data_IF_726633862767
#
_entry.id   IF_726633862767
#
_cell.length_a   1.000
_cell.length_b   1.000
_cell.length_c   1.000
_cell.angle_alpha   90.00
_cell.angle_beta   90.00
_cell.angle_gamma   90.00
#
_symmetry.space_group_name_H-M   'P 1'
#
loop_
_entity.id
_entity.type
_entity.pdbx_description
1 polymer ?
#
# COMPACT_ATOMS: atom_id res chain seq x y z
N UNK A 1 4.84 -2.70 1.51
CA UNK A 1 4.83 -3.83 2.46
C UNK A 1 4.78 -5.10 2.15
N UNK A 2 5.32 -6.04 2.27
CA UNK A 2 5.72 -7.42 2.08
C UNK A 2 4.54 -8.33 2.57
N UNK A 3 3.75 -8.77 2.09
CA UNK A 3 2.89 -10.22 2.27
C UNK A 3 3.61 -11.52 2.21
N UNK A 4 4.57 -12.31 3.32
CA UNK A 4 5.69 -13.02 3.39
C UNK A 4 4.50 -14.07 3.14
N UNK A 5 4.64 -15.01 1.96
CA UNK A 5 3.89 -16.11 1.79
C UNK A 5 5.01 -17.86 2.07
N UNK A 6 4.64 -18.14 2.69
CA UNK A 6 4.58 -19.40 2.92
C UNK A 6 5.94 -19.81 2.89
N UNK A 7 6.98 -20.04 3.73
CA UNK A 7 8.77 -20.16 3.85
C UNK A 7 8.79 -21.48 2.63
N UNK A 8 7.81 -22.30 2.44
CA UNK A 8 8.17 -23.25 1.38
C UNK A 8 8.48 -23.38 0.01
N UNK A 9 8.57 -21.85 -0.33
CA UNK A 9 8.75 -21.38 -1.62
C UNK A 9 8.83 -20.39 -1.23
N UNK A 10 10.31 -20.11 -1.47
CA UNK A 10 11.19 -18.53 -1.63
C UNK A 10 10.89 -17.65 -2.39
N UNK A 11 9.32 -17.82 -2.41
CA UNK A 11 8.90 -16.68 -3.51
C UNK A 11 8.38 -15.64 -2.54
N UNK A 12 7.88 -14.32 -2.92
CA UNK A 12 7.21 -12.80 -2.48
C UNK A 12 5.94 -12.29 -3.60
N UNK A 13 5.06 -10.99 -2.96
CA UNK A 13 4.86 -10.72 -3.52
C UNK A 13 4.79 -9.53 -2.54
N UNK A 14 4.77 -8.25 -3.63
CA UNK A 14 4.56 -7.15 -2.73
C UNK A 14 3.32 -6.56 -2.82
N UNK A 15 2.53 -6.24 -2.03
CA UNK A 15 1.92 -5.03 -2.33
C UNK A 15 1.55 -3.65 -1.47
N UNK A 16 1.46 -2.97 -2.81
CA UNK A 16 1.95 -1.53 -2.98
C UNK A 16 0.56 -0.81 -2.04
N UNK A 17 0.29 0.23 -1.32
CA UNK A 17 -1.10 1.12 -1.25
C UNK A 17 -0.32 2.40 -0.83
N UNK A 18 -1.39 3.13 -1.36
CA UNK A 18 -1.47 4.52 -0.59
C UNK A 18 -3.09 4.72 -0.28
N UNK A 19 -3.27 5.28 0.84
CA UNK A 19 -4.71 5.74 1.42
C UNK A 19 -5.16 7.16 1.77
N UNK A 20 -6.02 7.85 1.29
CA UNK A 20 -6.36 8.91 2.19
C UNK A 20 -7.28 8.99 2.98
N UNK A 21 -6.67 8.69 4.80
CA UNK A 21 -7.89 8.36 5.44
C UNK A 21 -8.86 9.63 5.66
N UNK A 22 -9.01 10.86 4.71
CA UNK A 22 -9.80 11.92 5.00
C UNK A 22 -11.07 11.40 4.06
N UNK A 23 -10.97 11.40 2.87
CA UNK A 23 -11.92 10.87 1.61
C UNK A 23 -11.75 9.34 1.36
N UNK A 24 -11.22 8.31 1.64
CA UNK A 24 -11.37 7.26 1.34
C UNK A 24 -10.54 6.75 -0.12
N UNK A 25 -10.37 7.92 -0.47
CA UNK A 25 -9.19 7.49 -1.97
C UNK A 25 -7.77 7.11 -1.74
N UNK A 26 -7.46 5.68 -2.87
CA UNK A 26 -6.51 5.32 -2.79
C UNK A 26 -6.09 4.42 -3.73
N UNK A 27 -5.05 3.91 -4.08
CA UNK A 27 -4.28 3.43 -5.24
C UNK A 27 -3.11 2.20 -4.44
N UNK A 28 -3.14 0.93 -5.61
CA UNK A 28 -2.76 -0.08 -4.89
C UNK A 28 -1.36 -1.06 -6.07
N UNK A 29 -0.65 -1.19 -5.96
CA UNK A 29 -0.48 -2.31 -7.09
C UNK A 29 0.52 -3.16 -6.42
N UNK A 30 0.43 -4.44 -6.51
CA UNK A 30 1.14 -5.43 -6.70
C UNK A 30 2.48 -5.74 -7.84
N UNK A 31 3.52 -6.03 -6.94
CA UNK A 31 4.77 -5.67 -7.38
C UNK A 31 5.52 -7.12 -7.09
N UNK A 32 6.53 -8.09 -7.49
CA UNK A 32 7.40 -8.86 -7.38
C UNK A 32 8.46 -8.45 -6.43
N UNK A 33 8.87 -7.46 -6.74
CA UNK A 33 10.21 -6.62 -6.00
C UNK A 33 9.35 -5.41 -4.97
N UNK A 34 10.32 -5.98 -4.36
CA UNK A 34 10.64 -4.11 -2.82
C UNK A 34 11.78 -3.60 -3.07
N UNK A 35 11.82 -3.13 -3.94
CA UNK A 35 13.12 -2.08 -4.20
C UNK A 35 12.69 -0.70 -4.62
N UNK A 36 13.80 0.25 -4.96
CA UNK A 36 13.62 1.34 -5.12
C UNK A 36 12.93 1.41 -7.00
N UNK A 37 13.52 0.47 -7.82
CA UNK A 37 12.33 0.23 -8.89
C UNK A 37 11.04 0.35 -8.77
N UNK A 38 10.64 -0.56 -8.18
CA UNK A 38 9.01 -1.18 -7.55
C UNK A 38 8.90 0.24 -7.35
N UNK A 39 9.06 0.97 -6.71
CA UNK A 39 8.82 2.14 -5.65
C UNK A 39 8.37 3.50 -6.63
N UNK A 40 9.31 3.31 -7.74
CA UNK A 40 9.43 4.62 -9.12
C UNK A 40 7.85 3.86 -9.63
N UNK A 41 7.88 2.59 -9.89
CA UNK A 41 6.77 2.02 -10.86
C UNK A 41 5.27 2.09 -9.87
N UNK A 42 5.20 2.38 -8.68
CA UNK A 42 4.06 2.85 -7.67
C UNK A 42 4.00 3.91 -7.28
N UNK A 43 4.87 4.86 -7.62
CA UNK A 43 4.66 6.26 -7.62
C UNK A 43 4.17 6.89 -9.03
N UNK A 44 4.66 6.08 -9.78
CA UNK A 44 4.25 6.42 -11.01
C UNK A 44 2.56 6.49 -11.40
N UNK A 45 2.40 4.73 -11.20
CA UNK A 45 0.96 4.63 -10.68
C UNK A 45 0.35 5.42 -9.99
N UNK A 46 0.20 5.96 -8.98
CA UNK A 46 -0.10 6.83 -7.98
C UNK A 46 -0.21 8.11 -9.17
N UNK A 47 0.81 8.77 -9.18
CA UNK A 47 0.62 10.23 -9.93
C UNK A 47 -0.18 10.05 -11.29
N UNK A 48 -0.13 9.54 -11.97
CA UNK A 48 -1.70 9.09 -12.77
C UNK A 48 -2.63 8.98 -12.38
N UNK A 49 -2.69 8.09 -11.37
CA UNK A 49 -4.28 8.00 -10.56
C UNK A 49 -4.48 8.99 -10.07
N UNK A 50 -4.20 10.01 -9.62
CA UNK A 50 -4.34 11.12 -8.84
C UNK A 50 -4.09 12.27 -9.58
N UNK A 51 -4.08 12.11 -10.75
CA UNK A 51 -3.14 13.30 -12.22
C UNK A 51 -3.80 14.90 -11.62
N UNK A 52 -5.26 15.16 -11.11
CA UNK A 52 -6.16 15.82 -11.08
C UNK A 52 -5.48 16.87 -9.56
N UNK A 53 -4.77 16.13 -8.87
CA UNK A 53 -4.55 16.08 -7.00
C UNK A 53 -3.29 16.54 -7.20
N UNK A 54 -3.17 17.62 -6.31
CA UNK A 54 -1.56 17.33 -5.40
C UNK A 54 -1.92 16.35 -4.31
N UNK A 55 -0.79 15.60 -4.29
CA UNK A 55 -0.86 14.66 -3.00
C UNK A 55 0.92 14.68 -2.31
N UNK A 56 0.28 14.93 -1.20
CA UNK A 56 1.54 14.58 0.32
C UNK A 56 1.24 13.12 0.34
N UNK A 57 2.32 12.62 -0.03
CA UNK A 57 2.50 11.11 0.78
C UNK A 57 3.29 10.89 1.46
N UNK A 58 2.61 10.29 3.06
CA UNK A 58 3.70 10.04 3.97
C UNK A 58 4.08 8.51 3.59
N UNK A 59 5.55 8.13 4.25
CA UNK A 59 5.39 6.98 3.85
C UNK A 59 6.84 6.78 5.04
N UNK A 60 7.33 5.35 6.13
CA UNK A 60 8.57 5.40 6.45
C UNK A 60 9.59 5.48 5.93
N UNK A 61 10.67 5.26 6.52
CA UNK A 61 11.92 5.62 6.20
C UNK A 61 12.61 4.06 5.35
N UNK A 62 12.04 3.64 5.21
CA UNK A 62 12.66 2.53 4.54
C UNK A 62 13.78 2.71 3.67
N UNK A 63 15.15 2.52 3.45
CA UNK A 63 16.53 2.64 2.77
C UNK A 63 16.24 3.38 1.02
N UNK A 64 15.09 1.80 1.04
CA UNK A 64 15.05 2.22 -0.77
C UNK A 64 14.04 3.33 -1.03
N UNK A 65 13.15 3.86 0.33
CA UNK A 65 12.60 4.61 -0.18
C UNK A 65 13.19 6.30 -0.33
N UNK A 66 14.54 6.82 0.20
CA UNK A 66 14.82 7.58 0.76
C UNK A 66 16.26 8.07 -0.32
N UNK A 67 16.13 7.24 -1.89
CA UNK A 67 16.56 7.67 -2.66
C UNK A 67 16.25 9.07 -3.17
N UNK A 68 16.86 9.88 -3.76
CA UNK A 68 16.48 11.12 -4.49
C UNK A 68 15.45 10.77 -6.04
N UNK A 69 16.17 9.09 -6.49
CA UNK A 69 15.37 8.64 -7.74
C UNK A 69 13.89 8.62 -7.52
N UNK A 70 13.21 8.68 -6.37
CA UNK A 70 11.54 8.34 -6.30
C UNK A 70 10.98 9.77 -6.06
N UNK A 71 11.65 11.03 -6.05
CA UNK A 71 11.73 12.36 -5.96
C UNK A 71 11.03 12.79 -7.36
N UNK A 72 10.60 13.91 -7.90
CA UNK A 72 10.36 14.12 -9.07
C UNK A 72 9.12 13.82 -10.53
N UNK A 73 7.99 13.45 -8.96
CA UNK A 73 6.68 13.51 -9.41
C UNK A 73 6.19 14.53 -9.21
N UNK A 74 5.84 15.62 -10.50
CA UNK A 74 4.99 16.96 -10.05
C UNK A 74 3.77 17.30 -9.11
N UNK A 75 2.83 16.22 -9.16
CA UNK A 75 1.73 16.12 -8.53
C UNK A 75 1.81 15.44 -7.02
N UNK A 76 2.87 14.92 -6.72
CA UNK A 76 3.14 13.83 -5.42
C UNK A 76 4.77 15.10 -4.62
N UNK A 77 4.22 14.99 -3.41
CA UNK A 77 6.02 15.37 -2.50
C UNK A 77 5.42 15.00 -1.64
N UNK A 78 6.54 13.97 -1.04
CA UNK A 78 6.86 12.56 -0.19
C UNK A 78 7.30 13.52 0.90
N UNK A 79 7.00 13.02 2.04
CA UNK A 79 7.22 13.27 3.94
C UNK A 79 7.19 12.06 4.38
N UNK A 80 8.54 11.79 4.78
CA UNK A 80 9.12 11.03 5.79
C UNK A 80 9.06 10.81 7.20
N UNK A 81 8.08 9.63 7.50
CA UNK A 81 7.50 9.66 8.85
C UNK A 81 8.75 9.25 9.90
N UNK A 82 8.65 9.51 11.38
CA UNK A 82 9.54 9.45 12.22
C UNK A 82 10.09 7.55 12.43
N UNK A 83 11.36 7.55 12.39
CA UNK A 83 11.97 6.03 12.47
C UNK A 83 11.10 4.99 13.72
N UNK A 84 10.91 4.56 13.33
CA UNK A 84 9.96 3.65 14.76
C UNK A 84 8.57 3.46 14.75
N UNK A 85 8.20 4.20 13.58
CA UNK A 85 6.65 4.50 14.37
C UNK A 85 5.50 3.77 13.06
N UNK A 86 5.75 2.58 12.99
CA UNK A 86 4.90 1.78 11.94
C UNK A 86 3.28 2.03 12.30
N UNK A 87 2.76 2.17 13.52
CA UNK A 87 1.63 2.40 14.31
C UNK A 87 1.06 4.18 13.87
N UNK A 88 1.72 5.12 13.08
CA UNK A 88 1.38 6.06 12.58
C UNK A 88 1.27 5.92 11.56
N UNK A 89 1.35 4.67 10.55
CA UNK A 89 0.77 4.16 8.99
C UNK A 89 -0.55 4.30 9.14
N UNK A 90 -1.76 4.57 8.22
CA UNK A 90 -2.95 3.92 8.59
C UNK A 90 -3.12 2.70 8.04
N UNK A 91 -1.91 2.62 6.67
CA UNK A 91 -2.16 1.14 5.43
C UNK A 91 -1.76 0.05 6.29
N UNK A 92 -0.84 0.44 7.47
CA UNK A 92 -0.93 -1.02 8.41
C UNK A 92 -2.12 -1.08 8.90
N UNK A 93 -3.21 -0.93 9.13
CA UNK A 93 -4.83 -1.49 9.12
C UNK A 93 -5.29 -1.61 7.98
N UNK A 94 -5.08 -1.65 6.72
CA UNK A 94 -5.30 -1.99 6.16
C UNK A 94 -4.87 -3.35 5.37
N UNK A 95 -3.90 -3.88 5.62
CA UNK A 95 -3.09 -5.32 5.81
C UNK A 95 -3.89 -5.63 6.77
N UNK A 96 -3.60 -5.13 8.29
CA UNK A 96 -4.62 -6.23 9.00
C UNK A 96 -6.27 -6.31 8.82
N UNK A 97 -6.67 -5.78 8.30
CA UNK A 97 -7.90 -5.70 7.73
C UNK A 97 -7.97 -6.93 6.77
N UNK A 98 -7.03 -6.76 5.60
CA UNK A 98 -7.45 -7.62 4.66
C UNK A 98 -6.49 -9.30 5.55
N UNK A 99 -5.86 -9.67 6.32
CA UNK A 99 -5.28 -10.57 6.48
C UNK A 99 -6.43 -11.25 7.80
N UNK A 100 -7.18 -10.23 8.26
CA UNK A 100 -8.14 -11.56 9.08
C UNK A 100 -9.38 -10.98 8.76
N UNK A 101 -10.06 -10.82 7.43
CA UNK A 101 -11.26 -10.74 7.01
C UNK A 101 -11.01 -11.69 5.84
N UNK A 102 -9.68 -11.69 5.34
CA UNK A 102 -9.82 -12.42 3.52
C UNK A 102 -8.81 -13.55 3.76
N UNK A 103 -7.80 -13.80 4.54
CA UNK A 103 -6.31 -14.95 4.28
C UNK A 103 -6.08 -15.25 5.70
N UNK A 104 -7.31 -14.88 6.65
CA UNK A 104 -6.57 -16.24 7.64
C UNK A 104 -7.29 -17.56 7.46
N UNK A 105 -6.33 -18.45 7.96
CA UNK A 105 -6.68 -19.83 7.30
C UNK A 105 -6.58 -20.39 6.28
N UNK A 106 -6.33 -19.80 5.30
CA UNK A 106 -6.08 -19.90 3.99
C UNK A 106 -4.86 -20.59 3.65
N UNK A 107 -4.81 -21.32 2.46
CA UNK A 107 -3.83 -21.89 2.06
C UNK A 107 -3.60 -21.62 0.37
N UNK A 108 -2.43 -21.53 -0.13
CA UNK A 108 -2.45 -20.76 -1.68
C UNK A 108 -1.81 -21.91 -2.03
N UNK A 109 -2.67 -22.06 -3.37
CA UNK A 109 -1.90 -24.00 -4.51
C UNK A 109 -0.68 -23.29 -5.19
N UNK A 110 -0.72 -21.64 -5.73
CA UNK A 110 0.60 -20.97 -6.45
C UNK A 110 0.72 -19.60 -5.66
N UNK A 111 1.90 -18.97 -6.05
CA UNK A 111 1.87 -17.67 -6.12
C UNK A 111 1.06 -17.14 -7.38
N UNK A 112 0.57 -17.42 -8.09
CA UNK A 112 -0.39 -16.80 -9.10
C UNK A 112 -1.85 -16.85 -8.53
N UNK A 113 -2.16 -17.60 -7.83
CA UNK A 113 -3.55 -17.86 -6.95
C UNK A 113 -3.48 -17.06 -5.90
N UNK A 114 -2.67 -16.50 -5.36
CA UNK A 114 -2.42 -15.51 -3.87
C UNK A 114 -2.59 -14.17 -4.62
N UNK A 115 -1.75 -13.87 -5.86
CA UNK A 115 -1.64 -13.00 -6.16
C UNK A 115 -3.07 -12.25 -7.18
N UNK A 116 -3.69 -13.87 -7.91
CA UNK A 116 -5.32 -13.24 -8.31
C UNK A 116 -6.48 -12.69 -7.14
N UNK A 117 -6.33 -13.44 -6.17
CA UNK A 117 -6.79 -12.97 -4.62
C UNK A 117 -6.90 -12.20 -4.05
N UNK A 118 -5.43 -11.57 -4.15
CA UNK A 118 -5.32 -10.33 -3.35
C UNK A 118 -5.48 -9.26 -4.47
N UNK A 119 -5.62 -9.22 -6.00
CA UNK A 119 -6.18 -8.46 -6.96
C UNK A 119 -7.44 -8.41 -6.54
N UNK A 120 -8.69 -9.06 -6.33
CA UNK A 120 -9.79 -9.23 -6.48
C UNK A 120 -10.55 -8.92 -5.01
N UNK A 121 -9.66 -9.07 -3.85
CA UNK A 121 -9.85 -8.52 -2.47
C UNK A 121 -9.44 -6.72 -2.49
N UNK A 122 -8.32 -6.13 -3.01
CA UNK A 122 -8.06 -4.61 -3.08
C UNK A 122 -8.97 -4.02 -4.08
N UNK A 123 -9.53 -4.70 -4.80
CA UNK A 123 -10.62 -4.15 -5.96
C UNK A 123 -11.99 -3.83 -5.10
N UNK A 124 -12.31 -5.12 -4.33
CA UNK A 124 -13.76 -5.09 -3.59
C UNK A 124 -13.62 -3.57 -3.13
N UNK A 125 -12.43 -3.91 -1.77
CA UNK A 125 -11.89 -2.69 -0.92
C UNK A 125 -12.09 -1.53 -1.44
N UNK A 126 -11.29 -1.34 -2.81
CA UNK A 126 -11.16 -0.16 -3.02
C UNK A 126 -12.10 0.56 -3.51
N UNK A 127 -13.29 0.01 -4.15
CA UNK A 127 -14.62 0.33 -4.76
C UNK A 127 -15.50 1.28 -3.86
N UNK A 128 -15.15 0.75 -2.59
CA UNK A 128 -16.05 1.84 -1.61
C UNK A 128 -14.91 2.56 -0.60
N UNK A 129 -15.27 3.39 -0.83
CA UNK A 129 -14.58 5.03 0.02
C UNK A 129 -14.97 4.71 1.12
N UNK A 130 -16.15 4.42 1.82
CA UNK A 130 -16.53 4.04 2.91
C UNK A 130 -15.99 3.17 3.72
N UNK A 131 -15.44 2.15 2.94
CA UNK A 131 -14.82 0.94 3.67
C UNK A 131 -13.42 1.04 3.77
N UNK A 132 -12.67 1.86 2.89
CA UNK A 132 -11.07 2.49 3.46
C UNK A 132 -11.79 3.60 4.45
N UNK A 133 -12.29 4.66 4.56
CA UNK A 133 -12.29 5.50 5.84
C UNK A 133 -12.31 4.66 7.20
N UNK A 134 -13.41 3.61 7.27
CA UNK A 134 -13.66 3.04 8.09
C UNK A 134 -12.39 1.96 8.60
N UNK A 135 -11.65 1.49 7.83
CA UNK A 135 -10.42 0.76 7.77
C UNK A 135 -9.29 1.53 8.91
N UNK A 136 -8.92 3.12 7.99
CA UNK A 136 -7.93 4.12 7.84
C UNK A 136 -7.96 5.07 8.66
N UNK A 137 -9.54 5.24 9.22
CA UNK A 137 -9.77 6.96 9.63
C UNK A 137 -9.23 6.67 11.45
N UNK A 138 -8.29 7.36 11.83
CA UNK A 138 -8.01 7.75 12.83
C UNK A 138 -8.84 9.03 13.60
N UNK A 139 -8.81 9.42 14.78
CA UNK A 139 -8.96 10.97 15.19
C UNK A 139 -7.78 11.43 14.69
N UNK A 140 -6.44 11.01 15.25
CA UNK A 140 -5.48 11.95 14.72
C UNK A 140 -4.86 12.30 13.09
N UNK A 141 -5.31 11.33 12.53
CA UNK A 141 -5.98 10.99 10.56
C UNK A 141 -6.80 12.14 9.78
N UNK A 142 -7.67 12.83 11.14
CA UNK A 142 -8.62 13.83 10.65
C UNK A 142 -8.22 15.15 11.04
N UNK A 143 -8.13 16.05 9.97
CA UNK A 143 -7.35 17.61 10.12
C UNK A 143 -8.80 18.33 9.54
#
# INVERSE_FOLDING_TARGET
>A
MCLPIFHIVKEYTHVFSAVCPHDGHSCSLILPYADTDAMKIFLQECSEHFKNFRVIMVMDQAAWHRTSDIDGFENIRIIYQPPYSPELNPVEHLWEYIRENYMRNCIWSSMEALEQALESILKTIMESVETIQSIVRFHWTIV
#
